data_IF_280956306363
#
_entry.id   IF_280956306363
#
_cell.length_a   1.000
_cell.length_b   1.000
_cell.length_c   1.000
_cell.angle_alpha   90.00
_cell.angle_beta   90.00
_cell.angle_gamma   90.00
#
_symmetry.space_group_name_H-M   'P 1'
#
loop_
_entity.id
_entity.type
_entity.pdbx_description
1 polymer ?
#
# COMPACT_ATOMS: atom_id res chain seq x y z
N UNK A 1 -2.74 -11.27 -9.86
CA UNK A 1 -3.43 -11.73 -9.01
C UNK A 1 -5.19 -11.00 -9.20
N UNK A 2 -4.91 -9.82 -8.69
CA UNK A 2 -6.74 -9.07 -8.47
C UNK A 2 -7.06 -8.18 -9.60
N UNK A 3 -6.37 -8.35 -10.40
CA UNK A 3 -7.28 -8.36 -12.06
C UNK A 3 -6.56 -9.23 -13.06
N UNK A 4 -5.61 -9.45 -13.55
CA UNK A 4 -5.04 -10.37 -14.66
C UNK A 4 -4.94 -11.98 -14.14
N UNK A 5 -5.39 -11.80 -12.59
CA UNK A 5 -5.37 -13.37 -12.10
C UNK A 5 -3.99 -14.22 -12.52
N UNK A 6 -3.13 -13.63 -12.62
CA UNK A 6 -1.36 -14.54 -12.46
C UNK A 6 -1.30 -14.79 -11.17
N UNK A 7 -1.23 -16.24 -10.93
CA UNK A 7 -0.58 -16.31 -9.78
C UNK A 7 0.97 -16.07 -9.44
N UNK A 8 1.10 -15.00 -8.05
CA UNK A 8 2.07 -14.60 -8.18
C UNK A 8 2.94 -15.10 -6.97
N UNK A 9 2.50 -16.49 -6.61
CA UNK A 9 3.29 -17.57 -5.62
C UNK A 9 4.30 -17.99 -6.37
N UNK A 10 4.18 -18.08 -7.56
CA UNK A 10 5.37 -18.36 -8.89
C UNK A 10 6.45 -17.38 -8.75
N UNK A 11 7.13 -17.75 -8.38
CA UNK A 11 8.71 -16.85 -8.89
C UNK A 11 8.90 -16.20 -10.58
N UNK A 12 8.95 -17.14 -11.32
CA UNK A 12 8.51 -16.86 -13.21
C UNK A 12 7.94 -15.94 -13.30
N UNK A 13 6.43 -15.77 -12.55
CA UNK A 13 5.34 -14.84 -12.99
C UNK A 13 5.71 -13.57 -12.17
N UNK A 14 6.43 -13.58 -11.46
CA UNK A 14 6.96 -12.01 -10.69
C UNK A 14 7.79 -11.60 -11.52
N UNK A 15 9.20 -11.85 -12.39
CA UNK A 15 9.93 -12.23 -13.14
C UNK A 15 9.54 -11.36 -14.14
N UNK A 16 8.51 -11.92 -15.06
CA UNK A 16 7.68 -12.07 -16.31
C UNK A 16 6.78 -10.89 -15.79
N UNK A 17 6.37 -10.35 -14.97
CA UNK A 17 5.84 -8.83 -14.67
C UNK A 17 6.69 -7.77 -14.39
N UNK A 18 7.94 -8.21 -13.61
CA UNK A 18 9.21 -7.49 -13.98
C UNK A 18 9.42 -6.86 -14.79
N UNK A 19 9.65 -7.84 -15.91
CA UNK A 19 10.08 -7.44 -17.21
C UNK A 19 9.37 -6.46 -18.12
N UNK A 20 7.82 -7.49 -18.06
CA UNK A 20 6.36 -5.78 -18.20
C UNK A 20 7.04 -4.43 -18.02
N UNK A 21 7.38 -4.38 -16.71
CA UNK A 21 7.37 -3.24 -16.01
C UNK A 21 8.64 -2.85 -16.25
N UNK A 22 9.69 -3.37 -17.47
CA UNK A 22 10.75 -2.75 -17.76
C UNK A 22 12.01 -2.41 -17.27
N UNK A 23 12.19 -3.11 -15.90
CA UNK A 23 13.18 -3.63 -15.24
C UNK A 23 14.20 -4.56 -15.73
N UNK A 24 15.61 -4.55 -15.75
CA UNK A 24 16.64 -4.90 -16.32
C UNK A 24 17.23 -6.19 -16.24
N UNK A 25 17.35 -6.93 -16.83
CA UNK A 25 17.41 -8.77 -16.14
C UNK A 25 18.40 -8.61 -14.94
N UNK A 26 19.95 -7.46 -14.92
CA UNK A 26 20.11 -7.41 -13.52
C UNK A 26 19.19 -7.22 -12.25
N UNK A 27 18.54 -5.67 -12.52
CA UNK A 27 17.80 -5.44 -11.72
C UNK A 27 16.85 -6.53 -11.20
N UNK A 28 16.08 -7.46 -11.73
CA UNK A 28 15.28 -8.54 -11.70
C UNK A 28 16.06 -9.77 -10.95
N UNK A 29 17.38 -9.74 -11.42
CA UNK A 29 18.07 -10.48 -10.53
C UNK A 29 18.83 -10.47 -8.63
N UNK A 30 18.79 -9.03 -8.98
CA UNK A 30 19.00 -8.38 -7.57
C UNK A 30 17.95 -8.23 -6.93
N UNK A 31 16.48 -7.70 -7.23
CA UNK A 31 14.88 -7.99 -6.20
C UNK A 31 15.14 -9.26 -6.14
N UNK A 32 15.05 -10.23 -6.75
CA UNK A 32 14.83 -11.79 -6.67
C UNK A 32 15.62 -12.31 -5.59
N UNK A 33 16.86 -12.04 -5.67
CA UNK A 33 17.90 -12.28 -4.75
C UNK A 33 17.79 -11.81 -3.42
N UNK A 34 16.99 -10.40 -2.79
CA UNK A 34 17.06 -9.74 -2.27
C UNK A 34 15.95 -9.92 -1.58
N UNK A 35 14.85 -10.49 -2.22
CA UNK A 35 13.53 -11.07 -1.26
C UNK A 35 13.68 -12.44 -0.58
N UNK A 36 14.99 -13.07 -1.20
CA UNK A 36 15.51 -14.02 -0.57
C UNK A 36 16.04 -14.13 0.44
N UNK A 37 16.89 -13.19 0.73
CA UNK A 37 17.98 -12.82 1.55
C UNK A 37 17.58 -12.90 2.31
N UNK A 38 18.31 -13.03 4.09
CA UNK A 38 17.96 -13.17 5.07
C UNK A 38 17.76 -11.77 6.05
N UNK A 39 18.36 -10.63 5.29
CA UNK A 39 17.82 -9.28 5.40
C UNK A 39 16.35 -8.88 5.32
N UNK A 40 16.58 -9.10 3.65
CA UNK A 40 15.15 -8.79 2.87
C UNK A 40 14.17 -9.32 3.99
N UNK A 41 13.95 -10.64 4.44
CA UNK A 41 13.31 -11.35 5.23
C UNK A 41 12.93 -10.43 6.58
N UNK A 42 13.73 -9.98 7.20
CA UNK A 42 14.25 -9.21 8.44
C UNK A 42 13.42 -8.29 8.43
N UNK A 43 13.65 -7.36 6.77
CA UNK A 43 13.37 -5.90 6.92
C UNK A 43 11.55 -6.23 7.09
N UNK A 44 11.26 -7.32 5.60
CA UNK A 44 9.94 -7.46 5.69
C UNK A 44 8.91 -7.63 7.42
N UNK A 45 9.62 -8.67 7.82
CA UNK A 45 9.10 -8.95 9.47
C UNK A 45 8.94 -7.68 10.65
N UNK A 46 10.27 -7.09 10.40
CA UNK A 46 10.22 -5.78 10.97
C UNK A 46 9.21 -4.61 11.16
N UNK A 47 9.14 -4.37 9.73
CA UNK A 47 8.02 -3.62 9.20
C UNK A 47 6.64 -4.21 9.39
N UNK A 48 6.28 -5.50 9.23
CA UNK A 48 5.04 -5.85 9.48
C UNK A 48 5.38 -5.61 11.39
N UNK A 49 5.90 -5.87 12.05
CA UNK A 49 6.01 -5.77 13.81
C UNK A 49 5.74 -4.29 13.87
N UNK A 50 6.40 -3.45 13.00
CA UNK A 50 6.23 -1.71 13.50
C UNK A 50 4.78 -1.44 13.30
N UNK A 51 3.92 -1.96 12.51
CA UNK A 51 2.68 -2.19 12.16
C UNK A 51 1.37 -2.48 13.50
N UNK A 52 1.88 -3.45 13.64
CA UNK A 52 1.18 -4.62 14.78
C UNK A 52 1.69 -3.90 15.78
N UNK A 53 3.27 -3.15 16.18
CA UNK A 53 3.19 -2.92 17.74
C UNK A 53 2.44 -0.74 17.82
N UNK A 54 2.02 -0.70 16.92
CA UNK A 54 1.03 0.83 16.34
C UNK A 54 -0.04 0.27 16.41
N UNK A 55 -0.34 -0.63 16.97
CA UNK A 55 -2.04 -1.41 16.76
C UNK A 55 -2.45 -1.62 15.73
N UNK A 56 -2.32 -2.24 14.41
CA UNK A 56 -2.77 -2.45 13.18
C UNK A 56 -3.27 -4.25 13.56
N UNK A 57 -4.36 -3.78 13.04
CA UNK A 57 -4.99 -5.43 12.93
C UNK A 57 -6.13 -5.38 11.84
N UNK A 58 -5.62 -5.07 10.61
CA UNK A 58 -5.73 -5.75 9.29
C UNK A 58 -5.28 -4.86 8.23
N UNK A 59 -5.58 -4.52 7.16
CA UNK A 59 -4.53 -4.38 5.60
C UNK A 59 -5.90 -3.49 5.00
N UNK A 60 -5.63 -2.59 4.61
CA UNK A 60 -4.58 -1.36 4.50
C UNK A 60 -4.50 -0.65 5.92
N UNK A 61 -3.15 -0.24 6.44
CA UNK A 61 -2.97 0.41 7.60
C UNK A 61 -2.43 1.57 7.03
N UNK A 62 -2.89 2.85 7.80
CA UNK A 62 -2.04 3.80 7.35
C UNK A 62 -1.16 4.79 8.57
N UNK A 63 -0.43 5.11 8.68
CA UNK A 63 0.23 5.63 9.63
C UNK A 63 0.63 6.93 8.73
N UNK A 64 -0.40 7.88 9.62
CA UNK A 64 -0.31 9.67 8.85
C UNK A 64 0.26 10.53 9.22
N UNK A 65 1.49 11.70 9.05
CA UNK A 65 1.82 13.05 9.93
C UNK A 65 1.69 13.97 9.03
N UNK A 66 1.24 14.66 9.57
CA UNK A 66 0.31 16.21 8.84
C UNK A 66 1.52 16.94 9.14
N UNK A 67 1.73 18.00 8.49
CA UNK A 67 2.25 19.15 8.32
C UNK A 67 2.74 19.76 9.80
N UNK A 68 1.92 19.54 10.89
CA UNK A 68 2.62 19.57 12.64
C UNK A 68 3.26 18.78 13.12
N UNK A 69 4.17 17.84 12.45
CA UNK A 69 4.54 16.50 12.92
C UNK A 69 3.41 15.55 14.35
N UNK A 70 1.97 15.95 13.75
CA UNK A 70 1.35 14.99 14.66
C UNK A 70 0.86 14.05 13.49
N UNK A 71 1.21 12.48 14.73
CA UNK A 71 1.22 11.52 13.66
C UNK A 71 -0.58 10.50 13.84
N UNK A 72 -1.44 9.87 13.11
CA UNK A 72 -2.11 9.28 13.73
C UNK A 72 -2.53 8.31 12.84
N UNK A 73 -3.19 7.08 13.06
CA UNK A 73 -3.54 5.53 12.61
C UNK A 73 -4.63 6.00 11.57
N UNK A 74 -4.87 4.82 10.24
CA UNK A 74 -5.89 5.44 9.44
C UNK A 74 -5.96 3.70 8.69
N UNK A 75 -7.48 2.99 9.69
CA UNK A 75 -7.41 1.59 8.68
C UNK A 75 -8.59 1.84 7.95
N UNK A 76 -8.49 0.91 6.50
CA UNK A 76 -9.59 0.72 5.83
C UNK A 76 -9.20 1.62 4.47
N UNK A 77 -9.82 1.00 3.34
CA UNK A 77 -9.69 1.96 1.82
C UNK A 77 -10.92 2.71 1.84
N UNK A 78 -11.53 3.10 2.86
CA UNK A 78 -13.66 3.51 2.95
C UNK A 78 -12.63 4.81 4.00
N UNK A 79 -11.92 4.88 4.36
CA UNK A 79 -11.23 6.04 5.34
C UNK A 79 -10.17 7.43 4.71
N UNK A 80 -10.62 7.37 3.72
CA UNK A 80 -9.40 8.62 2.97
C UNK A 80 -10.04 9.61 3.42
N UNK A 81 -11.32 10.28 3.59
CA UNK A 81 -11.97 11.64 3.72
C UNK A 81 -11.17 12.08 5.09
N UNK A 82 -11.38 10.70 6.16
CA UNK A 82 -10.18 11.04 7.42
C UNK A 82 -8.78 11.44 7.49
N UNK A 83 -7.97 10.45 6.64
CA UNK A 83 -6.80 11.34 6.20
C UNK A 83 -6.84 12.42 5.19
N UNK A 84 -7.44 12.96 4.66
CA UNK A 84 -7.33 13.85 4.18
C UNK A 84 -7.55 15.48 4.92
N UNK A 85 -8.71 15.30 5.79
CA UNK A 85 -8.99 16.50 6.70
C UNK A 85 -8.00 15.90 8.08
N UNK A 86 -6.80 15.32 8.11
CA UNK A 86 -6.22 15.04 9.18
C UNK A 86 -4.67 15.95 8.37
N UNK A 87 -4.67 15.28 7.19
CA UNK A 87 -3.58 16.23 6.00
C UNK A 87 -4.20 17.85 5.98
N UNK A 88 -5.33 17.83 6.18
CA UNK A 88 -5.81 19.59 6.04
C UNK A 88 -5.45 19.36 3.95
N UNK A 89 -6.10 18.52 3.36
CA UNK A 89 -5.95 18.12 2.34
C UNK A 89 -7.30 18.80 1.44
N UNK A 90 -7.31 19.74 1.02
CA UNK A 90 -8.70 19.68 0.56
C UNK A 90 -9.21 18.95 -0.75
N UNK A 91 -10.35 18.50 -0.78
CA UNK A 91 -11.47 17.22 -1.16
C UNK A 91 -13.03 17.80 -0.84
N UNK A 92 -13.59 16.95 -2.23
CA UNK A 92 -14.93 17.21 -2.18
C UNK A 92 -15.24 15.67 -1.43
N UNK A 93 -16.07 15.73 -0.03
CA UNK A 93 -16.75 14.97 0.69
C UNK A 93 -17.84 13.95 0.01
N UNK A 94 -18.42 12.76 0.60
CA UNK A 94 -19.71 12.34 -0.07
C UNK A 94 -20.79 13.11 0.36
N UNK A 95 -21.57 13.39 -0.74
CA UNK A 95 -22.94 14.11 -0.91
C UNK A 95 -23.63 13.33 -1.21
N UNK A 96 -25.00 12.96 -0.61
CA UNK A 96 -26.13 12.70 -0.45
C UNK A 96 -27.07 13.74 -2.04
N UNK A 97 -27.08 13.00 -2.62
CA UNK A 97 -27.90 13.95 -4.28
C UNK A 97 -28.86 13.55 -3.75
N UNK A 98 -30.12 14.87 -4.23
CA UNK A 98 -31.53 14.53 -4.77
C UNK A 98 -31.92 13.63 -5.65
N UNK A 99 -32.47 13.04 -5.76
CA UNK A 99 -33.29 12.04 -6.46
C UNK A 99 -33.86 13.22 -7.88
N UNK A 100 -32.91 12.98 -9.26
CA UNK A 100 -33.00 13.84 -10.03
C UNK A 100 -31.80 14.53 -10.51
N UNK A 101 -31.34 15.22 -9.40
CA UNK A 101 -30.07 16.29 -9.64
C UNK A 101 -29.12 14.94 -10.76
N UNK A 102 -28.02 15.98 -11.35
CA UNK A 102 -27.48 15.94 -12.76
C UNK A 102 -26.06 16.21 -11.89
N UNK A 103 -24.87 15.40 -11.89
CA UNK A 103 -23.75 16.14 -12.11
C UNK A 103 -23.31 16.76 -12.90
#
# INVERSE_FOLDING_TARGET
MFYRHIDLSKPENVIALLREEKYTDTEIETIMKGAQSPEGKLALTERTKEALDRGAFGAPWFWVTNAQGKSEPFFGSDRFHFMWQFLDVPFQDVQILEKGSKL
#
